data_IF_990226736816
#
_entry.id   IF_990226736816
#
_cell.length_a   1.000
_cell.length_b   1.000
_cell.length_c   1.000
_cell.angle_alpha   90.00
_cell.angle_beta   90.00
_cell.angle_gamma   90.00
#
_symmetry.space_group_name_H-M   'P 1'
#
loop_
_entity.id
_entity.type
_entity.pdbx_description
1 polymer ?
#
# COMPACT_ATOMS: atom_id res chain seq x y z
N UNK A 1 0.93 6.87 3.81
CA UNK A 1 -0.22 6.94 3.28
C UNK A 1 -0.53 7.26 2.18
N UNK A 2 -1.51 6.60 1.19
CA UNK A 2 -1.43 7.19 -0.37
C UNK A 2 -3.35 8.07 -0.45
N UNK A 3 -3.55 7.91 -1.15
CA UNK A 3 -4.74 8.65 -1.96
C UNK A 3 -6.26 8.73 -0.86
N UNK A 4 -6.84 7.55 -0.82
CA UNK A 4 -8.11 6.88 -0.15
C UNK A 4 -7.36 6.19 1.13
N UNK A 5 -7.06 7.04 2.74
CA UNK A 5 -6.56 6.18 4.00
C UNK A 5 -7.55 4.99 4.35
N UNK A 6 -8.51 5.45 4.52
CA UNK A 6 -9.87 5.23 5.06
C UNK A 6 -11.28 4.80 5.02
N UNK A 7 -11.23 5.19 3.50
CA UNK A 7 -12.64 4.61 2.76
C UNK A 7 -12.42 5.52 1.51
N UNK A 8 -13.67 4.90 0.04
CA UNK A 8 -13.81 5.52 -0.57
C UNK A 8 -13.88 7.20 -0.84
N UNK A 9 -14.67 7.74 0.05
CA UNK A 9 -14.97 8.72 0.44
C UNK A 9 -13.64 9.88 1.22
N UNK A 10 -13.14 9.17 1.53
CA UNK A 10 -12.46 10.01 2.63
C UNK A 10 -10.90 10.19 1.42
N UNK A 11 -10.83 11.33 0.91
CA UNK A 11 -9.34 11.65 0.06
C UNK A 11 -8.47 12.49 1.43
N UNK A 12 -7.44 11.97 1.03
CA UNK A 12 -6.58 12.36 1.82
C UNK A 12 -5.54 13.99 1.11
N UNK A 13 -6.20 14.93 1.19
CA UNK A 13 -5.64 16.03 0.81
C UNK A 13 -4.46 17.22 0.72
N UNK A 14 -3.69 16.51 2.18
CA UNK A 14 -2.31 16.35 2.45
C UNK A 14 -1.38 15.85 1.50
N UNK A 15 -1.91 14.13 1.30
CA UNK A 15 -0.81 13.68 0.52
C UNK A 15 -0.71 14.05 -0.79
N UNK A 16 -2.36 14.42 -1.87
CA UNK A 16 -2.18 14.71 -2.49
C UNK A 16 -1.57 16.74 -2.91
N UNK A 17 -1.40 17.09 -1.43
CA UNK A 17 -0.57 18.56 -1.47
C UNK A 17 0.81 18.32 -1.64
N UNK A 18 1.31 17.34 -1.17
CA UNK A 18 2.87 16.54 -0.85
C UNK A 18 2.93 16.06 -2.31
N UNK A 19 2.26 15.45 -3.31
CA UNK A 19 2.29 15.26 -4.57
C UNK A 19 2.50 15.98 -5.40
N UNK A 20 1.56 16.96 -5.20
CA UNK A 20 1.45 18.28 -6.47
C UNK A 20 2.96 18.63 -5.88
N UNK A 21 3.50 19.80 -4.96
CA UNK A 21 4.98 19.44 -4.82
C UNK A 21 6.13 19.19 -5.90
N UNK A 22 5.85 17.89 -5.29
CA UNK A 22 6.90 17.18 -6.71
C UNK A 22 7.14 16.94 -7.53
N UNK A 23 5.62 17.02 -7.91
CA UNK A 23 5.24 16.77 -9.47
C UNK A 23 5.89 18.37 -9.77
N UNK A 24 5.63 19.60 -9.06
CA UNK A 24 6.51 21.10 -9.29
C UNK A 24 7.82 20.96 -9.07
N UNK A 25 8.49 20.12 -8.44
CA UNK A 25 10.12 20.20 -8.50
C UNK A 25 10.68 19.19 -9.54
N UNK A 26 9.59 18.68 -10.01
CA UNK A 26 10.26 17.84 -11.55
C UNK A 26 9.98 18.77 -13.00
N UNK A 27 9.18 19.64 -12.67
CA UNK A 27 8.35 20.66 -13.93
C UNK A 27 9.60 21.32 -14.13
N UNK A 28 9.82 22.09 -12.87
CA UNK A 28 10.79 22.77 -12.77
C UNK A 28 12.30 22.69 -13.19
N UNK A 29 12.19 21.68 -13.63
CA UNK A 29 13.35 20.42 -14.26
C UNK A 29 13.68 20.33 -15.57
N UNK A 30 12.29 20.22 -16.38
CA UNK A 30 11.93 19.76 -17.16
C UNK A 30 11.75 18.59 -17.18
N UNK A 31 11.25 17.97 -16.17
CA UNK A 31 11.09 16.17 -16.12
C UNK A 31 9.62 15.91 -15.86
N UNK A 32 9.66 15.41 -16.83
CA UNK A 32 7.82 14.87 -17.12
C UNK A 32 7.70 14.07 -16.03
N UNK A 33 6.48 13.89 -14.90
CA UNK A 33 5.67 13.17 -14.32
C UNK A 33 4.70 11.62 -14.78
N UNK A 34 5.43 10.63 -14.45
CA UNK A 34 3.89 9.94 -14.94
C UNK A 34 3.99 9.20 -13.23
N UNK A 35 2.26 9.61 -13.11
CA UNK A 35 1.81 9.01 -11.60
C UNK A 35 1.31 7.16 -11.94
N UNK A 36 2.44 6.82 -11.23
CA UNK A 36 1.96 5.27 -10.65
C UNK A 36 0.88 4.87 -9.71
N UNK A 37 0.36 4.49 -9.72
CA UNK A 37 -0.50 3.62 -8.89
C UNK A 37 -0.03 2.13 -8.27
N UNK A 38 0.94 2.12 -7.73
CA UNK A 38 1.85 1.23 -7.48
C UNK A 38 1.47 0.24 -6.28
N UNK A 39 1.42 -1.00 -6.53
CA UNK A 39 1.68 -1.59 -5.36
C UNK A 39 2.53 -3.10 -5.40
N UNK A 40 2.32 -3.48 -4.17
CA UNK A 40 3.65 -4.52 -4.15
C UNK A 40 2.54 -5.73 -3.62
N UNK A 41 2.15 -7.25 -3.94
CA UNK A 41 1.95 -7.73 -2.67
C UNK A 41 0.50 -7.21 -2.18
N UNK A 42 -0.09 -6.50 -2.73
CA UNK A 42 -1.76 -5.89 -2.99
C UNK A 42 -1.80 -4.70 -1.61
N UNK A 43 -1.53 -5.19 -0.32
CA UNK A 43 -1.53 -4.50 1.11
C UNK A 43 -0.26 -5.02 1.85
N UNK A 44 -0.31 -3.91 2.88
CA UNK A 44 0.83 -4.22 4.22
C UNK A 44 0.25 -5.58 4.93
N UNK A 45 -1.03 -5.58 4.91
CA UNK A 45 -1.75 -6.52 5.44
C UNK A 45 -1.60 -8.17 5.18
N UNK A 46 -1.15 -8.01 3.62
CA UNK A 46 -0.29 -9.22 3.00
C UNK A 46 1.52 -9.11 3.05
N UNK A 47 2.07 -8.52 3.99
CA UNK A 47 3.45 -7.94 3.22
C UNK A 47 3.47 -7.30 2.13
N UNK A 48 2.87 -6.31 1.69
CA UNK A 48 2.59 -5.64 0.78
C UNK A 48 2.76 -3.79 1.04
N UNK A 49 2.25 -3.50 -0.17
CA UNK A 49 1.99 -1.88 -0.49
C UNK A 49 0.62 -1.73 -0.82
N UNK A 50 0.76 -0.17 -1.14
CA UNK A 50 -0.79 -0.12 -2.16
C UNK A 50 -1.90 0.04 -1.72
N UNK A 51 -2.76 -1.21 -1.48
CA UNK A 51 -4.04 -0.92 -1.08
C UNK A 51 -4.23 -0.88 0.53
N UNK A 52 -5.12 0.18 0.51
CA UNK A 52 -5.39 0.29 1.98
C UNK A 52 -5.82 -0.68 2.51
N UNK A 53 -6.18 -0.73 3.99
CA UNK A 53 -6.78 -2.05 4.84
C UNK A 53 -8.28 -1.80 4.82
N UNK A 54 -8.90 -1.09 4.51
CA UNK A 54 -10.43 -1.09 4.69
C UNK A 54 -10.70 -1.53 3.20
N UNK A 55 -9.78 -1.50 2.26
CA UNK A 55 -10.12 -2.52 1.12
C UNK A 55 -9.59 -4.05 1.25
N UNK A 56 -8.57 -4.29 1.80
CA UNK A 56 -8.26 -5.32 1.71
C UNK A 56 -8.67 -6.40 2.76
N UNK A 57 -9.21 -6.27 3.58
CA UNK A 57 -10.33 -6.38 5.01
C UNK A 57 -11.50 -7.35 4.09
N UNK A 58 -11.97 -6.83 3.11
CA UNK A 58 -13.18 -7.34 2.09
C UNK A 58 -12.92 -7.99 1.30
N UNK A 59 -11.90 -8.62 1.45
CA UNK A 59 -11.41 -9.92 0.60
C UNK A 59 -11.51 -10.80 0.90
N UNK A 60 -11.49 -11.01 2.84
CA UNK A 60 -11.18 -11.75 3.75
C UNK A 60 -10.05 -12.86 3.47
N UNK A 61 -9.88 -14.01 4.67
CA UNK A 61 -9.17 -14.83 4.60
C UNK A 61 -9.21 -15.89 3.50
N UNK A 62 -10.13 -15.83 3.10
CA UNK A 62 -10.31 -17.07 2.31
C UNK A 62 -9.78 -17.28 0.53
N UNK A 63 -8.73 -16.10 -0.10
CA UNK A 63 -8.39 -15.85 -1.13
C UNK A 63 -7.14 -15.84 -1.49
N UNK A 64 -6.41 -15.95 -0.44
CA UNK A 64 -4.71 -15.59 -0.98
C UNK A 64 -4.25 -16.93 -0.55
N UNK A 65 -4.10 -17.71 -1.38
CA UNK A 65 -3.47 -19.12 -1.43
C UNK A 65 -1.83 -18.67 -2.27
N UNK A 66 -1.09 -18.60 -1.17
CA UNK A 66 0.28 -18.38 -1.81
C UNK A 66 1.11 -17.28 -2.68
N UNK A 67 -0.01 -16.39 -3.22
CA UNK A 67 0.14 -15.21 -3.80
C UNK A 67 0.60 -14.03 -3.68
N UNK A 68 1.18 -13.54 -4.01
CA UNK A 68 2.05 -13.81 -4.95
C UNK A 68 3.53 -14.45 -4.54
N UNK A 69 4.33 -15.16 -4.63
CA UNK A 69 5.53 -15.64 -4.44
C UNK A 69 6.64 -14.98 -4.74
N UNK A 70 7.83 -14.79 -4.12
CA UNK A 70 8.24 -16.20 -3.36
C UNK A 70 7.71 -15.68 -1.59
N UNK A 71 6.40 -14.75 -1.96
CA UNK A 71 6.38 -14.36 -0.17
C UNK A 71 5.99 -15.51 0.62
N UNK A 72 6.69 -16.06 2.01
CA UNK A 72 6.52 -17.38 2.73
C UNK A 72 5.23 -17.27 2.96
N UNK A 73 4.90 -18.51 2.77
CA UNK A 73 3.37 -18.95 3.42
C UNK A 73 2.75 -19.31 4.74
N UNK A 74 3.77 -18.84 5.62
CA UNK A 74 3.11 -19.10 6.84
C UNK A 74 4.99 -17.83 7.77
N UNK A 75 3.60 -16.70 8.30
CA UNK A 75 4.66 -15.61 8.74
C UNK A 75 3.70 -15.79 10.13
N UNK A 76 4.74 -15.12 11.03
CA UNK A 76 3.97 -14.69 12.92
C UNK A 76 3.55 -13.58 12.59
N UNK A 77 2.65 -12.89 13.06
CA UNK A 77 1.20 -11.56 13.26
C UNK A 77 1.81 -10.73 14.37
N UNK A 78 2.52 -9.78 14.37
CA UNK A 78 1.85 -9.00 15.18
C UNK A 78 0.79 -9.01 16.28
N UNK A 79 1.08 -8.91 17.73
CA UNK A 79 0.15 -8.65 18.74
C UNK A 79 -1.34 -7.96 18.27
N UNK A 80 -0.69 -6.80 18.16
CA UNK A 80 -1.70 -5.72 18.24
C UNK A 80 -2.35 -5.31 17.05
N UNK A 81 -2.36 -5.71 15.55
CA UNK A 81 -2.93 -5.56 14.22
C UNK A 81 -3.05 -6.76 13.62
N UNK A 82 -2.53 -7.71 13.95
CA UNK A 82 -2.76 -9.09 12.86
C UNK A 82 -1.98 -9.24 12.18
N UNK A 83 -1.34 -7.92 11.92
CA UNK A 83 -0.25 -8.35 10.61
C UNK A 83 0.91 -9.51 10.15
N UNK A 84 1.21 -9.57 9.32
CA UNK A 84 2.65 -10.42 9.52
C UNK A 84 3.82 -9.31 9.78
N UNK A 85 4.88 -9.89 10.60
CA UNK A 85 5.77 -8.98 11.28
C UNK A 85 6.95 -8.57 10.20
N UNK A 86 7.18 -7.59 10.48
CA UNK A 86 7.75 -7.01 9.47
C UNK A 86 9.27 -7.50 8.96
N UNK A 87 9.58 -7.71 9.78
CA UNK A 87 11.12 -8.98 9.85
C UNK A 87 11.03 -10.00 8.97
N UNK A 88 10.06 -10.42 8.97
CA UNK A 88 9.23 -11.59 8.22
C UNK A 88 9.11 -11.53 6.98
N UNK A 89 8.67 -10.29 6.35
CA UNK A 89 8.51 -9.65 5.17
C UNK A 89 9.35 -10.02 3.93
N UNK A 90 10.70 -10.13 4.09
CA UNK A 90 12.01 -10.00 3.64
C UNK A 90 12.86 -11.15 3.52
#
# INVERSE_FOLDING_TARGET
>A
MGVNPTSDNNINQEYLLQLSTAIQMMENKGIYALLDCHQDVFSRYFCGEGVPDWIAEKLGDTTVKAFPFPVAPNMSQEADTGYPKLDECL
#
